data_IF_060899102613
#
_entry.id   IF_060899102613
#
_cell.length_a   1.000
_cell.length_b   1.000
_cell.length_c   1.000
_cell.angle_alpha   90.00
_cell.angle_beta   90.00
_cell.angle_gamma   90.00
#
_symmetry.space_group_name_H-M   'P 1'
#
loop_
_entity.id
_entity.type
_entity.pdbx_description
1 polymer ?
#
# COMPACT_ATOMS: atom_id res chain seq x y z
N UNK A 1 -0.31 45.81 -32.66
CA UNK A 1 0.65 44.65 -32.99
C UNK A 1 1.80 44.29 -33.07
N UNK A 2 2.24 44.36 -31.84
CA UNK A 2 3.78 44.29 -31.80
C UNK A 2 4.15 43.22 -30.90
N UNK A 3 4.95 41.79 -31.31
CA UNK A 3 5.80 40.90 -30.41
C UNK A 3 6.83 40.74 -30.74
N UNK A 4 7.85 41.27 -30.80
CA UNK A 4 9.21 40.91 -30.89
C UNK A 4 9.62 39.91 -30.78
N UNK A 5 10.15 39.01 -31.42
CA UNK A 5 10.64 37.64 -30.91
C UNK A 5 12.14 38.26 -30.65
N UNK A 6 12.74 37.23 -29.61
CA UNK A 6 14.26 37.40 -29.42
C UNK A 6 14.60 36.22 -28.91
N UNK A 7 15.57 35.70 -29.02
CA UNK A 7 16.29 33.92 -29.02
C UNK A 7 16.69 33.67 -27.58
N UNK A 8 16.56 31.91 -27.65
CA UNK A 8 17.09 31.47 -26.58
C UNK A 8 18.95 31.60 -26.36
N UNK A 9 19.56 31.52 -25.49
CA UNK A 9 20.18 31.27 -25.32
C UNK A 9 20.72 30.39 -23.80
N UNK A 10 20.92 28.25 -24.40
CA UNK A 10 21.55 28.00 -23.47
C UNK A 10 22.90 28.33 -23.11
N UNK A 11 23.16 28.27 -21.61
CA UNK A 11 24.05 28.19 -21.18
C UNK A 11 24.76 26.73 -20.75
N UNK A 12 25.71 26.30 -21.73
CA UNK A 12 26.38 24.84 -21.61
C UNK A 12 27.44 25.76 -20.24
N UNK A 13 27.56 24.92 -19.28
CA UNK A 13 28.65 25.27 -18.07
C UNK A 13 29.37 23.88 -18.18
N UNK A 14 30.52 23.87 -19.09
CA UNK A 14 31.43 22.58 -18.74
C UNK A 14 32.49 23.35 -17.76
N UNK A 15 33.12 22.65 -17.07
CA UNK A 15 34.03 22.62 -15.90
C UNK A 15 34.75 21.61 -15.70
N UNK A 16 36.10 21.36 -16.03
CA UNK A 16 36.97 19.91 -15.84
C UNK A 16 37.49 18.92 -14.14
N UNK A 17 38.38 18.20 -14.67
CA UNK A 17 38.47 17.45 -13.87
C UNK A 17 39.58 17.83 -12.79
N UNK A 18 39.48 17.36 -11.75
CA UNK A 18 41.08 16.22 -11.45
C UNK A 18 40.88 16.22 -9.76
N UNK A 19 40.86 15.26 -9.15
CA UNK A 19 42.36 14.33 -8.54
C UNK A 19 41.80 13.21 -8.10
N UNK A 20 42.45 12.36 -8.03
CA UNK A 20 42.86 10.81 -7.32
C UNK A 20 43.15 11.08 -5.76
N UNK A 21 42.53 10.53 -4.46
CA UNK A 21 42.78 10.42 -3.06
C UNK A 21 42.72 8.80 -3.03
N UNK A 22 44.19 8.00 -3.49
CA UNK A 22 44.16 6.85 -2.43
C UNK A 22 43.89 7.02 -1.02
N UNK A 23 43.20 6.54 -0.39
CA UNK A 23 43.31 6.29 1.60
C UNK A 23 43.73 5.35 1.73
N UNK A 24 44.95 5.03 2.39
CA UNK A 24 45.58 3.75 2.69
C UNK A 24 44.69 3.20 4.09
N UNK A 25 44.20 2.02 4.32
CA UNK A 25 43.58 1.76 5.26
C UNK A 25 44.98 0.50 6.04
N UNK A 26 45.06 1.43 7.24
CA UNK A 26 46.11 0.52 8.08
C UNK A 26 45.30 0.20 8.90
N UNK A 27 45.38 -1.98 8.46
CA UNK A 27 45.09 -3.04 8.81
C UNK A 27 45.80 -2.68 9.89
N UNK A 28 44.85 -3.18 11.35
CA UNK A 28 45.61 -3.20 12.40
C UNK A 28 44.63 -4.80 12.97
N UNK A 29 45.51 -6.01 12.60
CA UNK A 29 45.66 -7.26 12.70
C UNK A 29 46.22 -7.26 13.98
N UNK A 30 45.38 -7.33 15.30
CA UNK A 30 45.94 -7.99 16.84
C UNK A 30 45.83 -9.39 16.35
N UNK A 31 46.33 -10.26 15.88
CA UNK A 31 46.22 -11.81 16.02
C UNK A 31 47.50 -11.90 16.85
N UNK A 32 47.44 -12.49 17.64
CA UNK A 32 48.88 -13.38 18.81
C UNK A 32 48.17 -13.36 20.29
N UNK A 33 48.35 -14.45 20.62
CA UNK A 33 49.31 -15.59 20.65
C UNK A 33 48.60 -16.66 21.54
N UNK A 34 48.49 -17.79 21.47
CA UNK A 34 48.06 -19.19 21.93
C UNK A 34 49.36 -19.16 23.03
N UNK A 35 49.07 -19.46 24.41
CA UNK A 35 49.42 -20.81 25.39
C UNK A 35 49.24 -19.67 26.72
N UNK A 36 48.08 -21.21 27.64
CA UNK A 36 48.70 -21.54 28.81
C UNK A 36 47.97 -22.34 29.03
N UNK A 37 48.81 -23.92 29.55
CA UNK A 37 47.93 -25.12 29.96
C UNK A 37 48.05 -25.03 31.48
N UNK A 38 46.62 -24.63 32.15
CA UNK A 38 46.66 -24.65 33.59
C UNK A 38 45.80 -25.98 33.76
N UNK A 39 45.76 -27.05 34.09
CA UNK A 39 45.01 -27.97 34.73
C UNK A 39 44.26 -27.47 36.01
N UNK A 40 42.81 -27.75 36.86
CA UNK A 40 42.83 -28.10 37.46
C UNK A 40 40.74 -28.50 37.06
N UNK A 41 40.89 -30.16 37.23
CA UNK A 41 39.71 -30.80 37.86
C UNK A 41 40.06 -31.29 39.26
N UNK A 42 39.11 -31.63 40.14
CA UNK A 42 37.95 -31.75 39.72
C UNK A 42 36.71 -32.05 41.02
N UNK A 43 35.19 -32.40 40.67
CA UNK A 43 34.93 -33.67 40.68
C UNK A 43 33.31 -33.42 40.36
N UNK A 44 32.61 -34.47 39.74
CA UNK A 44 31.48 -35.41 40.15
C UNK A 44 30.18 -34.74 40.03
N UNK A 45 29.05 -35.00 39.62
CA UNK A 45 28.31 -36.30 39.21
C UNK A 45 27.25 -35.97 38.52
N UNK A 46 27.16 -37.71 37.95
CA UNK A 46 25.79 -38.50 37.71
C UNK A 46 24.82 -37.60 36.63
N UNK A 47 24.70 -38.66 34.89
CA UNK A 47 23.26 -38.75 34.46
C UNK A 47 22.16 -39.76 34.84
N UNK A 48 21.20 -39.88 34.71
CA UNK A 48 20.59 -40.24 33.12
C UNK A 48 19.29 -39.41 32.50
N UNK A 49 19.28 -39.49 31.14
CA UNK A 49 19.11 -40.57 29.83
C UNK A 49 18.32 -41.93 29.99
N UNK A 50 17.16 -41.98 29.15
CA UNK A 50 15.96 -42.44 28.45
C UNK A 50 14.83 -42.35 28.04
N UNK A 51 14.67 -43.04 27.03
CA UNK A 51 14.90 -44.12 26.44
C UNK A 51 14.41 -43.78 24.98
N UNK A 52 14.76 -44.38 23.71
CA UNK A 52 14.08 -44.88 22.63
C UNK A 52 13.16 -45.87 22.75
N UNK A 53 11.93 -46.41 21.63
CA UNK A 53 11.90 -47.96 21.40
C UNK A 53 10.62 -47.42 20.57
N UNK A 54 10.45 -48.30 19.19
CA UNK A 54 9.82 -48.60 18.64
C UNK A 54 9.39 -49.65 18.53
N UNK A 55 8.43 -50.59 17.94
CA UNK A 55 7.16 -50.78 17.97
C UNK A 55 6.27 -51.95 18.13
N UNK A 56 5.13 -52.42 18.08
CA UNK A 56 4.64 -53.31 16.78
C UNK A 56 3.08 -53.13 16.09
N UNK A 57 3.02 -53.77 15.48
CA UNK A 57 1.72 -54.21 14.13
C UNK A 57 0.56 -54.95 14.54
N UNK A 58 -0.70 -54.28 13.66
CA UNK A 58 -2.35 -54.87 13.79
C UNK A 58 -2.90 -54.30 13.86
N UNK A 59 -4.21 -53.94 13.51
CA UNK A 59 -5.12 -54.97 12.38
C UNK A 59 -6.22 -53.91 11.64
N UNK A 60 -6.50 -54.16 10.52
CA UNK A 60 -7.65 -54.65 9.68
C UNK A 60 -8.92 -53.86 10.25
N UNK A 61 -10.17 -53.40 9.45
CA UNK A 61 -10.68 -53.23 8.34
C UNK A 61 -11.95 -52.54 7.67
N UNK A 62 -12.25 -52.82 6.43
CA UNK A 62 -12.82 -52.56 5.66
C UNK A 62 -14.08 -51.88 6.21
N UNK A 63 -14.56 -51.09 5.16
CA UNK A 63 -15.14 -50.68 3.91
C UNK A 63 -16.46 -50.19 3.67
N UNK A 64 -17.16 -49.62 2.70
CA UNK A 64 -18.68 -49.34 2.11
C UNK A 64 -18.58 -48.09 2.16
N UNK A 65 -19.35 -47.35 0.96
CA UNK A 65 -19.47 -47.54 -0.12
C UNK A 65 -19.75 -46.80 -1.03
N UNK A 66 -19.99 -46.24 -2.14
CA UNK A 66 -20.49 -46.65 -3.29
C UNK A 66 -21.64 -45.91 -4.00
N UNK A 67 -20.92 -44.66 -4.87
CA UNK A 67 -22.03 -44.23 -5.86
C UNK A 67 -23.09 -43.53 -6.27
N UNK A 68 -22.91 -42.61 -7.26
CA UNK A 68 -24.04 -41.78 -8.02
C UNK A 68 -23.80 -40.99 -8.71
N UNK A 69 -23.17 -40.75 -9.05
CA UNK A 69 -23.68 -41.05 -10.98
C UNK A 69 -24.54 -39.36 -11.51
N UNK A 70 -24.50 -38.49 -12.07
CA UNK A 70 -25.75 -38.46 -12.98
C UNK A 70 -25.85 -37.13 -13.72
N UNK A 71 -24.97 -36.49 -14.72
CA UNK A 71 -25.33 -35.76 -15.81
C UNK A 71 -26.58 -34.73 -15.45
N UNK A 72 -26.11 -33.53 -16.24
CA UNK A 72 -26.83 -32.97 -17.44
C UNK A 72 -27.65 -31.77 -17.08
N UNK A 73 -27.68 -30.64 -18.08
CA UNK A 73 -27.86 -29.19 -18.34
C UNK A 73 -29.00 -28.75 -18.06
N UNK A 74 -29.38 -27.81 -18.18
CA UNK A 74 -30.34 -26.88 -18.97
C UNK A 74 -30.45 -25.05 -18.69
N UNK A 75 -30.37 -24.55 -19.85
CA UNK A 75 -30.74 -23.09 -19.68
C UNK A 75 -32.39 -23.10 -19.98
N UNK A 76 -33.07 -22.00 -19.44
CA UNK A 76 -34.28 -21.74 -19.28
C UNK A 76 -35.15 -20.31 -18.50
N UNK A 77 -35.26 -19.66 -19.56
CA UNK A 77 -35.58 -18.15 -18.76
C UNK A 77 -37.07 -18.21 -19.19
N UNK A 78 -37.94 -17.13 -18.90
CA UNK A 78 -38.90 -16.33 -18.28
C UNK A 78 -39.86 -16.13 -16.63
N UNK A 79 -40.25 -14.92 -16.14
CA UNK A 79 -40.58 -13.88 -17.02
C UNK A 79 -41.72 -13.65 -16.47
N UNK A 80 -41.83 -12.01 -16.02
CA UNK A 80 -43.01 -11.49 -15.39
C UNK A 80 -42.23 -10.01 -15.05
N UNK A 81 -42.55 -9.12 -15.95
CA UNK A 81 -44.26 -8.12 -16.36
C UNK A 81 -44.88 -7.41 -15.30
N UNK A 82 -44.43 -6.32 -15.11
CA UNK A 82 -45.67 -5.14 -14.52
C UNK A 82 -44.70 -3.80 -14.30
N UNK A 83 -44.58 -3.06 -15.60
CA UNK A 83 -45.94 -1.98 -16.01
C UNK A 83 -46.31 -1.05 -15.26
N UNK A 84 -45.95 0.34 -15.14
CA UNK A 84 -46.64 1.29 -15.50
C UNK A 84 -46.95 2.24 -14.46
N UNK A 85 -46.71 3.80 -14.97
CA UNK A 85 -46.72 4.63 -15.87
C UNK A 85 -46.93 5.95 -14.97
N UNK A 86 -46.42 6.90 -16.04
CA UNK A 86 -46.47 8.47 -16.38
C UNK A 86 -46.37 9.44 -14.99
N UNK A 87 -45.01 10.34 -15.61
CA UNK A 87 -45.18 11.32 -16.79
C UNK A 87 -45.97 12.70 -16.32
N UNK A 88 -44.92 13.30 -17.06
CA UNK A 88 -45.55 14.66 -16.64
C UNK A 88 -44.14 15.68 -17.65
N UNK A 89 -44.62 16.47 -18.68
CA UNK A 89 -44.17 16.91 -19.38
C UNK A 89 -43.99 18.69 -19.69
N UNK A 90 -43.53 19.36 -19.74
CA UNK A 90 -43.33 20.78 -20.35
C UNK A 90 -42.00 21.29 -20.74
N UNK A 91 -41.98 21.35 -22.12
CA UNK A 91 -42.27 22.52 -23.12
C UNK A 91 -41.71 23.92 -22.92
N UNK A 92 -40.62 24.11 -23.43
CA UNK A 92 -40.36 25.46 -24.25
C UNK A 92 -39.62 26.80 -23.54
N UNK A 93 -38.68 27.00 -23.96
CA UNK A 93 -38.57 28.27 -25.02
C UNK A 93 -36.92 28.59 -25.64
N UNK A 94 -37.16 28.74 -26.70
CA UNK A 94 -35.65 29.78 -27.77
C UNK A 94 -36.03 31.09 -26.85
N UNK A 95 -34.40 31.51 -26.74
CA UNK A 95 -34.17 32.72 -26.92
C UNK A 95 -33.08 33.30 -26.53
N UNK A 96 -32.29 34.39 -27.62
CA UNK A 96 -31.15 34.55 -28.25
C UNK A 96 -30.17 35.39 -27.18
N UNK A 97 -29.32 35.41 -27.20
CA UNK A 97 -27.78 37.43 -27.76
C UNK A 97 -27.93 37.94 -26.45
N UNK A 98 -26.38 38.20 -26.30
CA UNK A 98 -25.42 39.10 -25.96
C UNK A 98 -25.63 40.14 -24.84
N UNK A 99 -24.73 39.67 -24.33
CA UNK A 99 -23.57 40.64 -23.42
C UNK A 99 -23.57 41.61 -22.42
N UNK A 100 -22.65 41.88 -21.49
CA UNK A 100 -22.43 42.07 -20.39
C UNK A 100 -23.35 43.01 -19.51
N UNK A 101 -23.32 43.11 -17.93
CA UNK A 101 -22.82 43.98 -17.12
C UNK A 101 -22.60 43.48 -15.91
N UNK A 102 -21.49 43.97 -15.30
CA UNK A 102 -20.74 43.82 -14.32
C UNK A 102 -21.11 44.14 -13.23
N UNK A 103 -20.77 43.55 -11.86
CA UNK A 103 -21.79 43.86 -10.80
C UNK A 103 -20.68 43.01 -9.68
N UNK A 104 -19.50 43.34 -8.79
CA UNK A 104 -18.72 43.36 -8.16
C UNK A 104 -19.56 42.65 -7.16
N UNK A 105 -19.85 40.62 -6.43
CA UNK A 105 -20.26 40.76 -5.22
C UNK A 105 -19.11 39.67 -4.70
N UNK A 106 -18.93 39.94 -3.66
CA UNK A 106 -17.73 38.57 -3.28
C UNK A 106 -17.87 37.45 -3.58
N UNK A 107 -16.39 36.81 -3.91
CA UNK A 107 -16.56 35.21 -4.21
C UNK A 107 -17.33 34.32 -3.35
N UNK A 108 -18.54 34.10 -3.22
CA UNK A 108 -19.03 32.73 -3.14
C UNK A 108 -18.98 31.79 -3.91
N UNK A 109 -17.50 31.29 -3.46
CA UNK A 109 -17.17 30.00 -3.67
C UNK A 109 -18.19 29.12 -4.95
N UNK A 110 -18.28 28.87 -5.87
CA UNK A 110 -19.13 28.14 -6.75
C UNK A 110 -18.81 26.81 -6.36
N UNK A 111 -20.03 26.41 -5.36
CA UNK A 111 -20.22 24.80 -5.20
C UNK A 111 -21.25 24.62 -6.18
N UNK A 112 -20.45 24.82 -7.44
CA UNK A 112 -21.38 24.01 -8.54
C UNK A 112 -21.50 22.58 -8.55
N UNK A 113 -22.53 21.74 -7.69
CA UNK A 113 -22.83 20.67 -7.22
C UNK A 113 -22.06 19.59 -8.78
N UNK A 114 -21.17 19.19 -8.64
CA UNK A 114 -20.88 18.33 -9.96
C UNK A 114 -21.00 16.85 -8.48
N UNK A 115 -22.13 16.15 -8.86
CA UNK A 115 -22.76 14.62 -8.41
C UNK A 115 -21.54 13.85 -8.29
N UNK A 116 -20.20 14.31 -8.67
CA UNK A 116 -18.72 13.33 -8.69
C UNK A 116 -18.29 13.71 -7.45
N UNK A 117 -17.72 12.38 -6.54
CA UNK A 117 -16.99 13.39 -5.41
C UNK A 117 -15.45 13.61 -6.29
N UNK A 118 -15.37 14.38 -4.96
CA UNK A 118 -14.14 15.31 -5.21
C UNK A 118 -12.95 14.06 -4.43
N UNK A 119 -11.95 15.17 -5.19
CA UNK A 119 -9.90 13.86 -4.40
C UNK A 119 -10.11 14.03 -3.27
N UNK A 120 -9.90 12.99 -2.05
CA UNK A 120 -9.15 12.94 -0.55
C UNK A 120 -8.10 13.83 -0.46
N UNK A 121 -8.10 15.05 0.62
CA UNK A 121 -7.03 15.67 1.14
C UNK A 121 -6.54 14.68 1.89
N UNK A 122 -5.66 15.24 2.69
CA UNK A 122 -4.91 14.64 3.93
C UNK A 122 -5.64 14.96 5.01
N UNK A 123 -6.15 16.14 5.17
CA UNK A 123 -7.46 16.86 5.90
C UNK A 123 -8.57 16.22 6.05
N UNK A 124 -9.13 15.58 5.01
CA UNK A 124 -10.17 14.82 4.79
C UNK A 124 -10.37 13.34 5.90
N UNK A 125 -9.05 12.78 6.00
CA UNK A 125 -8.56 11.46 6.06
C UNK A 125 -7.54 11.27 6.82
N UNK A 126 -8.03 10.73 7.90
CA UNK A 126 -7.34 9.60 8.37
C UNK A 126 -6.74 8.47 8.40
N UNK A 127 -5.26 8.49 8.00
CA UNK A 127 -4.45 7.64 7.90
C UNK A 127 -4.02 6.52 8.98
N UNK A 128 -4.01 4.95 9.26
CA UNK A 128 -3.41 4.47 10.44
C UNK A 128 -3.07 3.35 9.71
N UNK A 129 -1.73 2.82 10.51
CA UNK A 129 -1.04 1.85 10.03
C UNK A 129 -1.16 0.61 10.80
N UNK A 130 -0.82 -0.45 10.90
CA UNK A 130 -1.30 -1.55 11.89
C UNK A 130 -0.58 -3.15 11.02
N UNK A 131 0.87 -3.45 11.90
CA UNK A 131 1.40 -4.32 11.38
C UNK A 131 0.11 -5.89 11.81
N UNK A 132 0.01 -6.61 10.47
CA UNK A 132 -0.52 -7.91 10.44
C UNK A 132 0.21 -9.39 10.47
N UNK A 133 -0.39 -9.76 10.93
CA UNK A 133 0.16 -11.03 11.57
C UNK A 133 0.28 -12.69 9.75
N UNK A 134 -0.78 -12.19 9.39
CA UNK A 134 -0.58 -12.97 8.22
C UNK A 134 -1.54 -12.04 6.72
N UNK A 135 -0.97 -12.17 5.73
CA UNK A 135 0.55 -12.68 5.91
C UNK A 135 1.46 -11.88 6.41
N UNK A 136 2.53 -12.80 6.36
CA UNK A 136 3.36 -12.33 7.31
C UNK A 136 4.69 -11.12 6.52
N UNK A 137 5.07 -10.09 7.14
CA UNK A 137 6.34 -9.35 6.59
C UNK A 137 4.78 -7.60 6.02
N UNK A 138 3.61 -7.91 6.86
CA UNK A 138 2.56 -6.99 5.94
C UNK A 138 1.97 -6.00 7.06
N UNK A 139 2.33 -4.82 6.65
CA UNK A 139 1.60 -4.19 7.11
C UNK A 139 0.12 -3.28 6.47
N UNK A 140 -0.91 -3.58 7.17
CA UNK A 140 -1.89 -2.79 6.99
C UNK A 140 -2.55 -1.44 7.11
N UNK A 141 -2.28 -0.51 5.51
CA UNK A 141 -2.73 0.75 6.09
C UNK A 141 -4.40 1.42 6.13
N UNK A 142 -4.86 2.05 6.74
CA UNK A 142 -6.40 1.95 6.77
C UNK A 142 -6.40 3.74 6.59
N UNK A 143 -6.93 3.67 5.44
CA UNK A 143 -7.59 5.51 4.92
C UNK A 143 -9.15 5.50 5.80
N UNK A 144 -9.30 6.11 6.50
CA UNK A 144 -10.52 6.66 7.72
C UNK A 144 -11.14 8.10 6.65
N UNK A 145 -12.34 7.98 5.87
CA UNK A 145 -13.03 9.66 5.40
C UNK A 145 -13.26 10.11 7.06
N UNK A 146 -12.59 11.18 7.31
CA UNK A 146 -13.72 12.05 8.28
C UNK A 146 -14.14 13.61 8.19
N UNK A 147 -14.11 14.02 6.96
CA UNK A 147 -14.88 14.82 6.45
C UNK A 147 -16.50 14.43 6.05
N UNK A 148 -17.06 15.34 5.38
CA UNK A 148 -18.48 15.53 5.55
C UNK A 148 -19.20 14.66 4.25
N UNK A 149 -18.20 14.99 3.17
CA UNK A 149 -19.02 14.36 1.85
C UNK A 149 -17.53 13.15 1.10
N UNK A 150 -18.33 11.89 0.66
CA UNK A 150 -17.80 11.33 -0.45
C UNK A 150 -16.03 11.96 -0.89
N UNK A 151 -15.25 11.07 -0.52
CA UNK A 151 -14.37 11.50 -1.47
C UNK A 151 -13.61 10.07 -2.40
N UNK A 152 -12.48 10.35 -3.21
CA UNK A 152 -11.61 9.25 -4.10
C UNK A 152 -10.49 9.10 -3.09
N UNK A 153 -10.03 8.41 -2.96
CA UNK A 153 -8.52 8.12 -2.46
C UNK A 153 -7.73 8.37 -3.68
N UNK A 154 -6.25 8.37 -3.64
CA UNK A 154 -5.43 8.31 -5.17
C UNK A 154 -5.29 6.93 -5.24
N UNK A 155 -4.79 6.67 -6.78
CA UNK A 155 -4.52 5.48 -7.16
C UNK A 155 -4.28 4.29 -5.86
N UNK A 156 -2.64 4.63 -5.07
CA UNK A 156 -2.20 3.73 -4.50
C UNK A 156 -1.34 4.54 -3.48
N UNK A 157 -1.17 4.88 -1.97
CA UNK A 157 -0.57 5.20 -0.88
C UNK A 157 1.12 5.53 -2.01
N UNK A 158 1.06 6.32 -1.68
CA UNK A 158 2.44 7.24 -2.11
C UNK A 158 3.37 6.77 -0.88
N UNK A 159 3.88 5.75 -0.11
CA UNK A 159 3.84 5.57 1.01
C UNK A 159 5.39 5.53 1.34
N UNK A 160 6.02 6.47 1.75
CA UNK A 160 7.17 7.16 2.18
C UNK A 160 7.89 6.63 3.65
N UNK A 161 8.44 5.83 3.76
CA UNK A 161 8.82 5.09 5.11
C UNK A 161 9.97 5.76 5.96
N UNK A 162 9.71 6.49 6.64
CA UNK A 162 11.05 7.35 7.52
C UNK A 162 11.37 8.96 6.78
N UNK A 163 12.80 8.27 6.58
CA UNK A 163 13.43 9.44 5.27
C UNK A 163 13.51 9.34 4.33
N UNK A 164 13.08 8.49 3.57
CA UNK A 164 13.35 7.97 2.08
C UNK A 164 12.53 8.80 0.61
N UNK A 165 13.41 8.83 0.25
CA UNK A 165 12.80 9.79 -0.73
C UNK A 165 12.26 9.57 -2.37
N UNK A 166 12.17 7.84 -2.16
CA UNK A 166 11.87 7.21 -3.36
C UNK A 166 10.35 6.64 -2.64
N UNK A 167 9.23 6.51 -3.74
CA UNK A 167 7.94 5.85 -3.26
C UNK A 167 8.20 4.34 -3.59
N UNK A 168 7.56 3.66 -3.15
CA UNK A 168 7.83 1.91 -3.01
C UNK A 168 7.39 2.24 -4.90
N UNK A 169 7.54 0.58 -5.09
CA UNK A 169 6.66 -0.12 -6.20
C UNK A 169 5.58 -0.37 -5.57
N UNK A 170 4.45 -0.51 -6.61
CA UNK A 170 3.05 -0.79 -6.42
C UNK A 170 2.70 -2.46 -7.14
N UNK A 171 2.07 -2.64 -6.52
CA UNK A 171 1.57 -4.43 -6.54
C UNK A 171 0.29 -4.27 -7.78
N UNK A 172 1.10 -4.26 -9.40
CA UNK A 172 0.19 -3.92 -10.14
C UNK A 172 -1.18 -4.74 -10.26
N UNK A 173 -1.06 -6.24 -9.99
CA UNK A 173 -1.55 -7.22 -9.69
C UNK A 173 -2.78 -6.77 -9.14
N UNK A 174 -2.97 -6.16 -8.38
CA UNK A 174 -3.94 -5.29 -7.41
C UNK A 174 -4.87 -4.26 -7.99
N UNK A 175 -4.56 -3.93 -9.30
CA UNK A 175 -5.14 -2.84 -9.74
C UNK A 175 -7.06 -2.70 -9.42
N UNK A 176 -7.78 -1.38 -9.18
CA UNK A 176 -8.73 -1.91 -8.59
C UNK A 176 -9.80 -1.43 -10.73
N UNK A 177 -10.93 -2.26 -10.38
CA UNK A 177 -11.59 -1.14 -12.18
C UNK A 177 -11.50 0.11 -11.95
N UNK A 178 -11.74 0.69 -10.55
CA UNK A 178 -11.97 2.21 -10.54
C UNK A 178 -11.48 2.64 -9.55
N UNK A 179 -11.73 3.88 -9.61
CA UNK A 179 -10.53 4.33 -7.35
C UNK A 179 -11.15 4.19 -7.03
N UNK A 180 -10.72 3.92 -5.64
CA UNK A 180 -11.63 3.85 -4.05
C UNK A 180 -11.74 4.95 -3.73
N UNK A 181 -13.06 5.30 -3.96
CA UNK A 181 -14.17 6.30 -3.23
C UNK A 181 -14.32 5.47 -1.68
N UNK A 182 -14.72 6.72 -0.51
CA UNK A 182 -14.65 6.71 0.76
C UNK A 182 -15.56 7.27 1.02
N UNK A 183 -16.84 6.64 1.80
CA UNK A 183 -17.93 8.21 1.87
C UNK A 183 -17.47 8.44 3.16
N UNK A 184 -18.21 9.68 4.14
CA UNK A 184 -17.96 9.66 5.27
C UNK A 184 -17.79 8.71 6.59
N UNK A 185 -16.99 8.59 7.14
CA UNK A 185 -17.07 7.76 8.13
C UNK A 185 -16.35 5.78 7.72
N UNK A 186 -16.34 5.92 6.39
CA UNK A 186 -15.96 4.39 5.98
C UNK A 186 -14.36 4.71 5.42
N UNK A 187 -13.81 3.61 4.95
CA UNK A 187 -12.45 3.10 5.36
C UNK A 187 -12.30 2.94 3.60
N UNK A 188 -11.12 3.11 2.89
CA UNK A 188 -10.28 2.32 2.11
C UNK A 188 -8.54 1.32 2.88
N UNK A 189 -8.10 0.79 2.14
CA UNK A 189 -7.38 -0.14 2.36
C UNK A 189 -6.68 -0.53 1.57
N UNK A 190 -5.33 -0.25 2.43
CA UNK A 190 -4.04 -0.43 1.55
C UNK A 190 -2.95 -1.55 2.29
N UNK A 191 -2.33 -2.76 1.22
CA UNK A 191 -1.23 -3.22 1.93
C UNK A 191 0.10 -3.03 1.73
N UNK A 192 0.67 -3.07 2.38
CA UNK A 192 2.44 -3.13 2.03
C UNK A 192 2.97 -4.23 2.43
N UNK A 193 3.70 -4.94 1.31
CA UNK A 193 4.84 -6.03 1.83
C UNK A 193 5.93 -5.48 2.56
N UNK A 194 6.56 -5.34 3.56
CA UNK A 194 7.30 -4.73 4.31
C UNK A 194 8.88 -5.33 3.57
N UNK A 195 8.80 -6.82 3.60
CA UNK A 195 10.50 -7.21 3.73
C UNK A 195 9.69 -8.71 2.54
N UNK A 196 11.19 -9.34 2.14
CA UNK A 196 10.93 -10.65 1.24
C UNK A 196 10.69 -11.77 3.00
N UNK A 197 10.10 -12.33 2.59
CA UNK A 197 9.64 -13.66 3.79
C UNK A 197 11.05 -14.52 3.64
N UNK A 198 11.49 -14.94 2.61
CA UNK A 198 12.73 -15.48 2.44
C UNK A 198 14.20 -15.08 3.13
N UNK A 199 14.04 -14.04 3.05
CA UNK A 199 15.03 -12.74 3.43
C UNK A 199 16.10 -12.40 2.75
N UNK A 200 15.57 -13.01 1.33
CA UNK A 200 16.38 -12.21 -0.12
C UNK A 200 16.29 -10.80 -0.68
N UNK A 201 15.77 -9.83 0.58
CA UNK A 201 15.74 -8.28 0.74
C UNK A 201 16.86 -7.63 0.89
N UNK A 202 17.58 -7.22 0.28
CA UNK A 202 18.90 -6.47 0.87
C UNK A 202 18.14 -4.90 1.17
N UNK A 203 19.36 -4.88 2.28
CA UNK A 203 19.87 -3.02 2.42
C UNK A 203 18.04 -2.37 3.28
N UNK A 204 18.10 -3.33 4.22
CA UNK A 204 16.81 -2.83 4.90
C UNK A 204 17.06 -2.29 6.47
N UNK A 205 16.00 -1.25 6.61
CA UNK A 205 16.45 -0.27 7.80
C UNK A 205 14.59 -0.38 8.48
N UNK A 206 14.94 -0.15 9.63
CA UNK A 206 13.79 0.19 10.33
C UNK A 206 13.12 1.94 10.35
N UNK A 207 12.24 1.88 10.02
CA UNK A 207 11.21 3.34 10.11
C UNK A 207 10.14 3.25 11.27
N UNK A 208 10.37 4.37 11.97
CA UNK A 208 9.15 4.73 12.83
C UNK A 208 7.99 5.64 12.60
N UNK A 209 8.38 6.17 11.05
CA UNK A 209 7.17 7.34 10.69
C UNK A 209 6.75 6.39 9.07
N UNK A 210 5.44 7.23 8.82
CA UNK A 210 4.93 7.00 7.10
C UNK A 210 4.53 8.33 6.72
N UNK A 211 4.99 8.79 5.20
CA UNK A 211 4.12 10.12 4.85
C UNK A 211 3.48 9.38 3.78
N UNK A 212 2.49 9.83 3.53
CA UNK A 212 1.71 9.57 2.38
C UNK A 212 1.14 11.00 1.68
N UNK A 213 1.68 11.56 0.29
CA UNK A 213 1.59 12.44 -0.14
C UNK A 213 -0.38 12.26 -0.81
N UNK A 214 -0.66 13.18 -1.02
CA UNK A 214 -2.07 13.58 -2.13
C UNK A 214 -1.57 14.54 -3.37
N UNK A 215 -2.89 14.66 -3.72
CA UNK A 215 -2.51 14.90 -5.21
C UNK A 215 -2.53 16.51 -5.56
N UNK A 216 -3.47 17.06 -4.09
CA UNK A 216 -3.53 18.77 -3.44
C UNK A 216 -2.19 19.34 -2.96
N UNK A 217 -1.28 18.53 -2.93
CA UNK A 217 -0.19 18.81 -2.34
C UNK A 217 -0.09 18.62 -0.29
N UNK A 218 -1.07 18.59 -0.02
CA UNK A 218 -1.45 17.84 1.63
C UNK A 218 -0.35 16.58 2.03
N UNK A 219 0.26 16.64 2.40
CA UNK A 219 0.66 15.15 3.25
C UNK A 219 0.19 14.71 4.63
N UNK A 220 -0.04 13.53 4.37
CA UNK A 220 -0.38 12.72 5.52
C UNK A 220 0.32 12.32 6.41
N UNK A 221 1.08 12.48 7.61
CA UNK A 221 1.85 11.97 8.77
C UNK A 221 1.38 10.91 9.46
N UNK A 222 1.59 9.32 9.35
CA UNK A 222 1.16 8.14 9.64
C UNK A 222 1.77 7.83 11.16
N UNK A 223 2.02 7.35 12.02
CA UNK A 223 2.85 6.72 13.14
C UNK A 223 2.80 5.52 12.63
N UNK A 224 3.63 4.83 12.93
CA UNK A 224 4.22 3.46 12.62
C UNK A 224 3.96 2.71 13.55
N UNK A 225 3.23 1.16 14.22
CA UNK A 225 3.39 0.18 15.38
C UNK A 225 4.66 0.73 16.28
N UNK A 226 4.53 0.79 17.58
CA UNK A 226 5.65 0.74 18.37
C UNK A 226 6.89 -0.27 18.24
N UNK A 227 7.95 0.17 18.17
CA UNK A 227 9.13 -0.20 17.80
C UNK A 227 9.30 -0.06 16.63
N UNK A 228 8.76 0.22 15.50
CA UNK A 228 8.74 0.73 14.23
C UNK A 228 8.89 -0.34 13.10
N UNK A 229 8.96 -0.46 12.05
CA UNK A 229 8.80 -1.41 10.90
C UNK A 229 10.37 -1.82 10.39
N UNK A 230 10.09 -3.01 10.12
CA UNK A 230 11.82 -3.26 9.06
C UNK A 230 10.82 -3.36 7.71
N UNK A 231 12.05 -2.38 7.00
CA UNK A 231 11.70 -2.56 5.48
C UNK A 231 12.98 -3.01 4.72
N UNK A 232 12.93 -3.61 3.50
CA UNK A 232 13.89 -3.68 2.99
C UNK A 232 13.45 -3.62 1.06
N UNK A 233 14.27 -4.38 0.13
CA UNK A 233 13.99 -3.88 -1.23
C UNK A 233 13.27 -4.63 -1.45
N UNK A 234 12.19 -5.44 -1.32
CA UNK A 234 11.22 -5.96 -1.47
C UNK A 234 9.71 -5.05 -1.50
N UNK A 235 9.99 -3.88 -0.44
CA UNK A 235 9.01 -2.79 -0.04
C UNK A 235 8.21 -2.55 -1.36
N UNK A 236 6.61 -2.75 -1.47
CA UNK A 236 5.79 -3.16 -2.41
C UNK A 236 4.29 -2.53 -1.90
N UNK A 237 3.70 -1.59 -2.39
CA UNK A 237 2.54 -1.28 -1.97
C UNK A 237 1.22 -2.14 -3.03
N UNK A 238 0.05 -1.66 -1.91
CA UNK A 238 -1.06 -1.86 -2.96
C UNK A 238 -1.98 -1.15 -3.65
N UNK A 239 -2.59 -1.33 -4.43
CA UNK A 239 -3.94 0.14 -4.48
C UNK A 239 -4.63 -0.19 -3.94
N UNK A 240 -5.35 1.07 -3.42
CA UNK A 240 -6.63 1.12 -2.09
C UNK A 240 -7.33 0.40 -2.72
N UNK A 241 -8.04 -0.39 -2.00
CA UNK A 241 -9.08 -1.28 -1.59
C UNK A 241 -10.48 -1.04 -0.86
N UNK A 242 -11.23 -1.64 -1.11
CA UNK A 242 -11.70 -1.60 -0.37
C UNK A 242 -12.72 -2.36 0.75
N UNK A 243 -11.96 -3.44 0.52
CA UNK A 243 -11.49 -4.53 1.43
C UNK A 243 -10.34 -4.83 2.10
N UNK A 244 -9.87 -5.65 3.45
CA UNK A 244 -8.81 -5.96 4.04
C UNK A 244 -8.15 -6.87 3.05
N UNK A 245 -9.35 -8.02 2.43
CA UNK A 245 -8.68 -8.89 2.16
C UNK A 245 -8.10 -8.61 0.56
N UNK A 246 -8.75 -7.98 0.19
CA UNK A 246 -7.88 -7.66 -1.42
C UNK A 246 -6.95 -6.47 -1.36
N UNK A 247 -6.67 -6.16 0.50
CA UNK A 247 -5.50 -5.34 -0.04
C UNK A 247 -4.36 -6.32 0.96
N UNK A 248 -4.58 -7.24 1.28
CA UNK A 248 -3.67 -8.43 2.07
C UNK A 248 -3.43 -9.54 1.42
N UNK A 249 -4.52 -9.71 0.38
CA UNK A 249 -4.44 -11.23 -0.67
C UNK A 249 -3.41 -11.57 -1.83
N UNK A 250 -2.62 -10.53 -2.01
CA UNK A 250 -1.33 -10.92 -3.09
C UNK A 250 -0.18 -11.12 -2.83
#
# INVERSE_FOLDING_TARGET
>A
MSARTARTARRTHLFAATTVALAALALTACESDTSDTGASAPASSSSPAGAQSEPPTGEKESGSGTEGNGSKEANGSAGSTGSGSTGSSGSGSSGSSDEPNGGSAAGVSDDSDSDKPGKCSASDVKITAKKVSRPLNHLLLTATNTGSKTCMLPPYPAARFGEAQSVPPVAEATKPQSLTGVEPGRSGYAGVLLSSGDGSGGNGYEANTLTVPFGDGSIATVALPAGGVYVDTALTVTYWQTSTDNALGY
#
